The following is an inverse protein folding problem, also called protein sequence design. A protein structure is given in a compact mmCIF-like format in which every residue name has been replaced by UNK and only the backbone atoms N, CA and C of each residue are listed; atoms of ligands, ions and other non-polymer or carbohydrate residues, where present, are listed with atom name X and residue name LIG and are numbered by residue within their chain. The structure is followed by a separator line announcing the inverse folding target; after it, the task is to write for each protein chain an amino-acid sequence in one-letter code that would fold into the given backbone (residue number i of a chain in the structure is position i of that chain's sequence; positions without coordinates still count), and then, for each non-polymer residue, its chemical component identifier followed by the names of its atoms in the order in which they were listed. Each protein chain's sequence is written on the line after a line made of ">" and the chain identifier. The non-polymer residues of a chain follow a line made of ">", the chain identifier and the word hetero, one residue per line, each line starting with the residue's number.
data_IF_742681169367
#
_entry.id   IF_742681169367
#
_cell.length_a   1.000
_cell.length_b   1.000
_cell.length_c   1.000
_cell.angle_alpha   90.00
_cell.angle_beta   90.00
_cell.angle_gamma   90.00
#
_symmetry.space_group_name_H-M   'P 1'
#
loop_
_entity.id
_entity.type
_entity.pdbx_description
1 polymer ?
#
# COMPACT_ATOMS: atom_id res chain seq x y z
N UNK A 1 21.55 -30.11 -46.21
CA UNK A 1 20.81 -28.52 -45.47
C UNK A 1 19.94 -28.42 -44.98
N UNK A 2 20.10 -28.57 -43.50
CA UNK A 2 19.06 -28.79 -42.20
C UNK A 2 19.61 -27.31 -41.48
N UNK A 3 17.54 -26.84 -41.82
CA UNK A 3 17.62 -25.45 -41.14
C UNK A 3 17.37 -25.72 -39.85
N UNK A 4 17.90 -25.00 -38.94
CA UNK A 4 17.80 -25.19 -37.17
C UNK A 4 16.24 -23.77 -37.04
N UNK A 5 15.23 -24.49 -36.54
CA UNK A 5 14.33 -23.27 -36.13
C UNK A 5 14.79 -22.78 -34.67
N UNK A 6 15.23 -21.67 -34.20
CA UNK A 6 15.45 -20.96 -33.41
C UNK A 6 13.90 -21.29 -32.75
N UNK A 7 13.35 -21.51 -32.09
CA UNK A 7 12.46 -21.55 -30.84
C UNK A 7 12.53 -20.22 -30.07
N UNK A 8 12.26 -18.88 -29.98
CA UNK A 8 12.17 -17.92 -29.09
C UNK A 8 11.80 -18.29 -27.70
N UNK A 9 12.92 -18.30 -26.87
CA UNK A 9 12.37 -18.37 -25.22
C UNK A 9 12.17 -17.18 -24.54
N UNK A 10 10.63 -16.70 -24.49
CA UNK A 10 10.61 -15.17 -23.95
C UNK A 10 10.81 -15.77 -22.59
N UNK A 11 11.89 -15.58 -21.75
CA UNK A 11 11.42 -15.67 -20.15
C UNK A 11 10.39 -15.26 -19.59
N UNK A 12 9.29 -15.92 -19.22
CA UNK A 12 8.28 -15.54 -18.38
C UNK A 12 8.44 -15.36 -16.87
N UNK A 13 8.57 -14.38 -16.61
CA UNK A 13 9.01 -14.02 -15.26
C UNK A 13 7.72 -14.50 -14.13
N UNK A 14 8.23 -15.81 -13.72
CA UNK A 14 6.85 -16.63 -13.32
C UNK A 14 6.39 -15.37 -12.05
N UNK A 15 4.61 -15.39 -12.21
CA UNK A 15 3.87 -14.48 -11.05
C UNK A 15 3.75 -15.41 -10.13
N UNK A 16 4.88 -15.92 -9.88
CA UNK A 16 4.70 -16.68 -8.75
C UNK A 16 5.11 -15.62 -7.24
N UNK A 17 3.93 -15.21 -6.24
CA UNK A 17 4.12 -14.45 -5.01
C UNK A 17 3.77 -15.15 -4.12
N UNK A 18 4.12 -16.33 -4.18
CA UNK A 18 4.14 -17.11 -2.59
C UNK A 18 4.92 -16.24 -1.46
N UNK A 19 5.83 -16.22 -2.11
CA UNK A 19 7.04 -15.99 -1.20
C UNK A 19 6.78 -13.86 -0.49
N UNK A 20 6.11 -13.21 -1.50
CA UNK A 20 5.35 -12.14 -0.84
C UNK A 20 4.95 -11.97 0.37
N UNK A 21 5.32 -11.23 1.26
CA UNK A 21 4.88 -11.19 2.95
C UNK A 21 4.45 -9.91 2.74
N UNK A 22 2.92 -9.12 3.50
CA UNK A 22 2.56 -8.11 3.33
C UNK A 22 2.16 -7.35 4.74
N UNK A 23 2.37 -6.28 5.46
CA UNK A 23 1.98 -5.86 6.83
C UNK A 23 1.16 -4.76 5.84
N UNK A 24 -0.43 -5.07 6.29
CA UNK A 24 -1.64 -4.66 6.22
C UNK A 24 -1.62 -3.64 7.22
N UNK A 25 -1.68 -2.10 7.47
CA UNK A 25 -1.39 -1.14 8.70
C UNK A 25 -2.94 -0.36 8.05
N UNK A 26 -3.93 -0.38 9.02
CA UNK A 26 -5.31 0.51 9.01
C UNK A 26 -5.25 0.90 10.11
N UNK A 27 -4.43 1.90 10.93
CA UNK A 27 -4.13 2.89 11.81
C UNK A 27 -5.19 4.10 11.26
N UNK A 28 -5.86 4.43 12.28
CA UNK A 28 -6.64 6.20 12.18
C UNK A 28 -6.29 7.29 12.81
N UNK A 29 -6.03 8.04 12.97
CA UNK A 29 -6.42 9.35 13.97
C UNK A 29 -7.63 9.89 13.37
N UNK A 30 -8.43 10.50 14.21
CA UNK A 30 -9.63 10.87 13.82
C UNK A 30 -10.86 10.23 12.76
N UNK A 31 -11.10 10.33 11.57
CA UNK A 31 -11.67 9.78 10.86
C UNK A 31 -11.93 8.23 10.35
N UNK A 32 -12.73 7.39 11.02
CA UNK A 32 -12.94 6.22 10.68
C UNK A 32 -13.35 5.38 9.49
N UNK A 33 -12.63 4.88 8.42
CA UNK A 33 -13.53 4.20 7.41
C UNK A 33 -13.97 3.10 7.28
N UNK A 34 -15.50 3.07 7.35
CA UNK A 34 -16.25 1.96 7.42
C UNK A 34 -15.54 0.88 6.54
N UNK A 35 -15.44 1.19 5.06
CA UNK A 35 -14.46 0.50 4.17
C UNK A 35 -13.40 -0.18 4.98
N UNK A 36 -12.64 -0.04 5.89
CA UNK A 36 -11.52 -0.83 6.19
C UNK A 36 -11.71 -2.07 6.86
N UNK A 37 -12.94 -2.38 7.51
CA UNK A 37 -13.47 -3.85 7.42
C UNK A 37 -13.73 -4.54 6.34
N UNK A 38 -14.12 -4.46 5.23
CA UNK A 38 -13.81 -4.99 3.63
C UNK A 38 -12.60 -4.75 2.75
N UNK A 39 -11.74 -3.95 3.07
CA UNK A 39 -10.67 -3.90 2.55
C UNK A 39 -9.90 -4.99 3.21
N UNK A 40 -9.87 -5.20 4.65
CA UNK A 40 -9.12 -6.23 5.56
C UNK A 40 -9.54 -7.77 5.07
N UNK A 41 -10.75 -7.88 5.09
CA UNK A 41 -11.52 -8.89 3.90
C UNK A 41 -11.22 -9.24 2.71
N UNK A 42 -10.97 -8.66 2.23
CA UNK A 42 -10.61 -8.49 0.64
C UNK A 42 -9.04 -8.67 0.88
N UNK A 43 -8.41 -8.28 1.27
CA UNK A 43 -6.87 -9.07 1.40
C UNK A 43 -6.75 -10.30 1.94
N UNK A 44 -7.71 -10.36 2.78
CA UNK A 44 -7.31 -12.15 3.22
C UNK A 44 -8.40 -13.13 1.66
N UNK A 45 -9.15 -12.47 1.36
CA UNK A 45 -9.40 -12.84 -0.04
C UNK A 45 -8.27 -13.27 -0.56
N UNK A 46 -7.06 -12.31 -1.51
CA UNK A 46 -6.76 -12.20 -1.98
C UNK A 46 -5.19 -12.99 -1.81
N UNK A 47 -4.86 -13.22 -0.18
CA UNK A 47 -3.90 -14.37 0.26
C UNK A 47 -4.82 -15.58 0.17
N UNK A 48 -5.79 -16.09 0.30
CA UNK A 48 -6.39 -17.20 0.29
C UNK A 48 -6.00 -17.61 -1.47
N UNK A 49 -6.14 -16.80 -2.75
CA UNK A 49 -6.35 -17.33 -4.09
C UNK A 49 -4.63 -16.85 -4.62
N UNK A 50 -4.27 -16.04 -4.48
CA UNK A 50 -2.78 -16.30 -4.94
C UNK A 50 -1.27 -16.47 -4.29
N UNK A 51 -1.75 -16.91 -3.12
CA UNK A 51 -0.94 -17.80 -2.42
C UNK A 51 0.55 -16.76 -1.13
N UNK A 52 0.16 -15.97 -1.30
CA UNK A 52 0.94 -14.70 -0.36
C UNK A 52 0.46 -14.78 1.07
N UNK A 53 1.37 -13.85 1.91
CA UNK A 53 0.93 -14.10 3.11
C UNK A 53 0.75 -12.63 3.48
N UNK A 54 0.12 -12.40 4.52
CA UNK A 54 -0.39 -10.89 5.31
C UNK A 54 -0.63 -10.91 6.62
N UNK A 55 -0.29 -9.99 7.27
CA UNK A 55 -0.13 -9.83 8.56
C UNK A 55 -0.91 -8.41 8.71
N UNK A 56 -2.15 -8.63 9.44
CA UNK A 56 -3.09 -6.73 9.45
C UNK A 56 -3.14 -6.18 10.89
N UNK A 57 -2.92 -5.38 11.01
CA UNK A 57 -2.36 -4.50 12.36
C UNK A 57 -3.24 -3.42 12.39
N UNK A 58 -3.09 -2.33 13.37
CA UNK A 58 -3.59 -1.26 13.89
C UNK A 58 -2.56 -0.11 14.61
N UNK A 59 -1.65 -1.36 15.04
CA UNK A 59 -0.68 -1.53 16.17
C UNK A 59 0.41 -0.64 15.67
N UNK A 60 0.85 0.69 15.38
CA UNK A 60 1.86 1.89 15.04
C UNK A 60 3.09 0.68 15.59
N UNK A 61 3.61 -0.06 16.94
CA UNK A 61 4.78 -0.50 17.26
C UNK A 61 5.24 -1.49 16.48
N UNK A 62 4.64 -1.70 15.53
CA UNK A 62 4.63 -2.84 14.18
C UNK A 62 5.90 -2.39 13.39
N UNK A 63 6.06 -0.83 13.47
CA UNK A 63 7.07 0.37 12.96
C UNK A 63 8.22 0.19 13.14
N UNK A 64 9.46 -0.96 13.44
CA UNK A 64 10.51 -0.92 13.94
C UNK A 64 11.22 -1.98 12.88
N UNK A 65 12.18 -1.11 12.37
CA UNK A 65 13.42 -1.73 11.64
C UNK A 65 13.34 -3.51 11.45
N UNK A 66 13.81 -4.13 12.46
CA UNK A 66 13.62 -5.58 12.61
C UNK A 66 12.38 -5.90 12.74
N UNK A 67 11.35 -5.50 12.22
CA UNK A 67 9.72 -6.42 12.38
C UNK A 67 9.61 -6.17 10.84
N UNK A 68 9.78 -4.68 9.98
CA UNK A 68 9.44 -4.19 9.01
C UNK A 68 10.32 -5.30 7.80
N UNK A 69 11.21 -5.67 8.11
CA UNK A 69 12.54 -6.61 6.82
C UNK A 69 11.70 -8.05 6.72
N UNK A 70 10.61 -8.31 7.82
CA UNK A 70 10.09 -9.45 7.48
C UNK A 70 8.84 -9.25 6.27
N UNK A 71 8.70 -8.25 5.66
CA UNK A 71 7.69 -7.81 4.67
C UNK A 71 8.16 -7.40 3.40
N UNK A 72 7.50 -7.86 2.49
CA UNK A 72 8.21 -6.94 1.36
C UNK A 72 7.24 -5.65 0.58
N UNK A 73 6.29 -5.76 1.49
CA UNK A 73 4.98 -4.78 1.02
C UNK A 73 4.48 -3.98 2.21
N UNK A 74 4.58 -3.09 2.53
CA UNK A 74 3.57 -2.48 3.92
C UNK A 74 2.39 -1.60 2.59
N UNK A 75 1.01 -2.21 3.35
CA UNK A 75 -0.06 -1.64 2.61
C UNK A 75 -0.98 -0.68 3.66
N UNK A 76 -0.86 0.55 3.72
CA UNK A 76 -1.37 1.92 4.17
C UNK A 76 -3.44 1.44 3.88
N UNK A 77 -4.18 1.07 4.21
CA UNK A 77 -5.41 0.65 3.82
C UNK A 77 -5.94 1.31 4.77
N UNK A 78 -6.56 3.05 4.38
CA UNK A 78 -7.21 3.90 4.33
C UNK A 78 -6.87 4.37 5.70
N UNK A 79 -5.49 4.56 6.01
CA UNK A 79 -5.20 5.22 7.53
C UNK A 79 -5.72 7.13 7.76
N UNK A 80 -5.74 7.44 8.23
CA UNK A 80 -5.92 9.10 8.93
C UNK A 80 -5.19 9.74 9.53
N UNK A 81 -4.86 10.79 9.29
CA UNK A 81 -3.77 11.83 9.97
C UNK A 81 -2.59 11.45 10.76
N UNK A 82 -2.01 11.81 11.91
CA UNK A 82 -1.24 11.40 12.32
C UNK A 82 -0.64 10.03 12.87
N UNK A 83 -0.20 8.75 12.29
CA UNK A 83 -0.38 7.48 12.40
C UNK A 83 0.74 7.08 13.38
N UNK A 84 2.31 7.47 12.84
CA UNK A 84 2.99 7.02 13.08
C UNK A 84 3.84 8.39 14.04
N UNK A 85 4.76 7.92 15.50
CA UNK A 85 5.65 9.05 15.69
C UNK A 85 6.46 8.99 14.84
N UNK A 86 8.02 10.12 15.36
CA UNK A 86 9.31 10.64 14.24
C UNK A 86 10.12 9.27 14.52
N UNK A 87 10.11 8.58 15.35
CA UNK A 87 11.44 7.23 15.72
C UNK A 87 10.56 6.50 14.26
N UNK A 88 9.19 5.77 14.35
CA UNK A 88 8.85 4.65 13.40
C UNK A 88 8.76 5.37 12.08
N UNK A 89 8.68 6.93 11.96
CA UNK A 89 8.73 7.34 10.51
C UNK A 89 10.10 7.15 9.94
N UNK A 90 11.04 7.20 10.74
CA UNK A 90 12.49 6.84 10.38
C UNK A 90 12.65 5.73 10.00
N UNK A 91 12.25 4.51 10.58
CA UNK A 91 12.41 3.49 10.41
C UNK A 91 11.46 2.79 9.19
N UNK A 92 10.17 3.56 8.90
CA UNK A 92 9.60 3.34 7.98
C UNK A 92 10.68 4.17 6.32
N UNK A 93 11.03 4.94 6.60
CA UNK A 93 11.78 5.81 5.95
C UNK A 93 13.21 4.66 5.24
N UNK A 94 13.67 4.14 6.26
CA UNK A 94 14.77 3.32 5.85
C UNK A 94 14.21 2.08 5.39
N UNK A 95 13.18 1.56 5.55
CA UNK A 95 12.51 0.24 5.07
C UNK A 95 12.59 0.69 3.37
N UNK A 96 11.71 1.82 3.25
CA UNK A 96 11.51 2.01 1.36
C UNK A 96 13.08 2.29 0.55
N UNK A 97 14.12 3.15 1.84
CA UNK A 97 15.42 3.19 1.08
C UNK A 97 15.80 2.12 0.94
N UNK A 98 15.55 1.08 1.62
CA UNK A 98 16.05 -0.70 1.27
C UNK A 98 15.75 -1.32 0.38
N UNK A 99 14.25 -0.95 -0.25
CA UNK A 99 13.97 -1.31 -1.29
C UNK A 99 12.26 -2.17 -0.80
N UNK A 100 12.16 -2.20 -0.16
CA UNK A 100 10.82 -2.35 0.69
C UNK A 100 9.91 -1.54 0.08
N UNK A 101 8.30 -2.28 -0.35
CA UNK A 101 7.56 -1.91 -1.13
C UNK A 101 6.50 -0.89 -0.47
N UNK A 102 5.67 -0.42 -1.37
CA UNK A 102 4.71 0.52 -0.68
C UNK A 102 3.48 0.46 -1.15
N UNK A 103 2.07 0.25 -0.21
CA UNK A 103 0.77 0.50 -1.50
C UNK A 103 0.14 1.54 -0.40
N UNK A 104 -0.66 2.52 -0.89
CA UNK A 104 -1.28 3.41 -0.03
C UNK A 104 -3.01 3.15 -0.48
N UNK A 105 -3.88 2.66 -0.17
CA UNK A 105 -5.11 2.95 -0.73
C UNK A 105 -6.74 3.96 0.06
N UNK A 106 -7.03 4.79 -0.99
CA UNK A 106 -7.76 5.70 -0.19
C UNK A 106 -7.37 7.11 0.05
N UNK A 107 -7.69 6.95 1.57
CA UNK A 107 -7.45 8.03 2.87
C UNK A 107 -5.91 7.91 3.25
N UNK A 108 -5.14 6.79 2.40
CA UNK A 108 -3.68 6.69 3.26
C UNK A 108 -3.06 8.20 2.21
N UNK A 109 -3.80 9.24 1.29
CA UNK A 109 -3.52 10.02 1.04
C UNK A 109 -3.24 11.26 2.19
N UNK A 110 -4.17 11.11 2.94
CA UNK A 110 -4.84 11.72 4.24
C UNK A 110 -4.18 11.46 5.43
N UNK A 111 -2.85 11.33 5.65
CA UNK A 111 -2.08 10.73 6.52
C UNK A 111 -0.67 11.46 6.55
N UNK A 112 -0.61 11.73 7.81
CA UNK A 112 1.01 12.52 7.58
C UNK A 112 1.65 13.61 7.48
N UNK A 113 0.79 14.40 7.21
CA UNK A 113 0.74 15.85 6.69
C UNK A 113 1.11 16.30 7.15
N UNK A 114 2.25 16.26 8.01
CA UNK A 114 3.36 17.05 8.71
C UNK A 114 4.83 16.15 8.93
N UNK A 115 4.81 15.63 7.54
CA UNK A 115 5.83 14.46 6.81
C UNK A 115 5.66 14.49 5.68
N UNK A 116 6.72 15.64 5.58
CA UNK A 116 6.91 16.25 3.97
C UNK A 116 7.37 14.61 3.09
N UNK A 117 7.79 14.15 3.70
CA UNK A 117 8.74 12.91 3.30
C UNK A 117 7.64 11.33 2.16
N UNK A 118 6.60 11.71 3.51
CA UNK A 118 5.42 10.71 3.13
C UNK A 118 4.83 11.24 2.33
N UNK A 119 5.11 12.56 1.93
CA UNK A 119 3.56 13.32 0.92
C UNK A 119 4.43 13.04 -0.53
N UNK A 120 5.92 13.02 -0.95
CA UNK A 120 6.78 12.24 -1.53
C UNK A 120 6.43 11.02 -2.04
N UNK A 121 6.36 10.23 -0.97
CA UNK A 121 6.29 8.89 -1.24
C UNK A 121 4.67 8.50 -1.95
N UNK A 122 3.41 9.07 -0.93
CA UNK A 122 2.53 8.38 -1.91
C UNK A 122 2.01 9.39 -2.96
N UNK A 123 2.72 10.72 -3.30
CA UNK A 123 2.52 11.51 -4.03
C UNK A 123 1.43 12.95 -4.85
N UNK A 124 1.18 13.32 -3.39
CA UNK A 124 0.31 13.68 -2.74
C UNK A 124 -0.72 14.11 -1.91
N UNK A 125 -1.21 14.92 -1.01
CA UNK A 125 -2.15 15.16 0.36
C UNK A 125 -3.29 15.00 -0.58
N UNK A 126 -4.39 14.36 0.51
CA UNK A 126 -5.43 14.91 0.28
C UNK A 126 -6.05 16.53 0.82
N UNK A 127 -7.47 17.22 0.13
CA UNK A 127 -7.04 18.44 0.35
C UNK A 127 -8.57 18.47 0.48
N UNK A 128 -9.82 18.63 0.32
CA UNK A 128 -11.13 17.86 0.46
C UNK A 128 -11.81 17.18 -0.73
N UNK A 129 -12.97 17.17 -0.33
CA UNK A 129 -14.06 16.19 -0.73
C UNK A 129 -15.06 17.39 -1.97
N UNK A 130 -15.31 16.66 -3.09
CA UNK A 130 -16.10 17.70 -4.22
C UNK A 130 -16.99 18.30 -3.32
N UNK A 131 -17.61 19.39 -3.54
CA UNK A 131 -19.01 19.80 -3.25
C UNK A 131 -20.11 18.98 -3.75
N UNK A 132 -21.07 19.19 -2.56
CA UNK A 132 -22.02 18.51 -2.99
C UNK A 132 -23.59 19.52 -3.94
N UNK A 133 -23.87 18.88 -5.02
CA UNK A 133 -23.99 17.41 -5.53
C UNK A 133 -22.37 17.25 -6.06
N UNK A 134 -21.91 15.82 -5.92
CA UNK A 134 -21.02 15.43 -6.33
C UNK A 134 -20.49 15.59 -8.17
N UNK A 135 -19.75 16.44 -7.68
CA UNK A 135 -19.91 17.20 -9.63
C UNK A 135 -19.18 15.69 -10.72
N UNK A 136 -20.06 14.49 -10.78
CA UNK A 136 -19.63 13.87 -12.00
C UNK A 136 -20.44 13.71 -12.96
N UNK A 137 -21.38 15.24 -13.05
CA UNK A 137 -22.07 15.69 -13.97
C UNK A 137 -21.24 16.52 -14.96
N UNK A 138 -19.73 17.17 -14.46
CA UNK A 138 -18.83 17.95 -15.89
C UNK A 138 -18.22 16.72 -16.57
N UNK A 139 -18.15 15.33 -16.45
CA UNK A 139 -17.25 14.88 -17.10
C UNK A 139 -18.39 14.81 -18.26
N UNK A 140 -18.65 15.71 -19.31
CA UNK A 140 -19.28 15.75 -20.91
C UNK A 140 -17.93 15.68 -21.41
N UNK A 141 -18.00 14.50 -22.25
CA UNK A 141 -16.62 14.26 -23.42
C UNK A 141 -16.58 15.37 -24.57
N UNK A 142 -14.81 16.09 -24.67
CA UNK A 142 -14.66 16.37 -25.76
C UNK A 142 -13.65 15.45 -26.08
#
# INVERSE_FOLDING_TARGET
>A
MAVAAFTRHTPRVSNDISGIKVLGFSKTESFRHGSIAIGKEALLKMVAQYHFTADITEDADAFTEENLKKYTVVLFLNTTEDVLNPRQQADFERYIQAGGGYAGVHAATDTEHDWPWYGRLVGGFFIDHPADPNEQEKAHLL
#
